data_IF_705561564134
#
_entry.id   IF_705561564134
#
_cell.length_a   1.000
_cell.length_b   1.000
_cell.length_c   1.000
_cell.angle_alpha   90.00
_cell.angle_beta   90.00
_cell.angle_gamma   90.00
#
_symmetry.space_group_name_H-M   'P 1'
#
loop_
_entity.id
_entity.type
_entity.pdbx_description
1 polymer ?
#
# COMPACT_ATOMS: atom_id res chain seq x y z
N UNK A 1 46.26 95.77 10.82
CA UNK A 1 45.70 94.74 9.51
C UNK A 1 45.35 93.50 10.27
N UNK A 2 43.63 93.21 10.42
CA UNK A 2 43.44 92.21 11.68
C UNK A 2 42.77 91.28 10.31
N UNK A 3 43.48 89.93 11.02
CA UNK A 3 43.09 89.01 9.98
C UNK A 3 41.98 88.13 10.93
N UNK A 4 41.09 88.07 10.16
CA UNK A 4 39.16 87.70 10.43
C UNK A 4 39.48 86.13 10.30
N UNK A 5 39.88 85.02 10.91
CA UNK A 5 39.96 83.65 11.09
C UNK A 5 38.24 83.35 9.72
N UNK A 6 38.88 82.31 9.21
CA UNK A 6 37.78 81.77 7.97
C UNK A 6 36.07 80.59 9.12
N UNK A 7 35.43 80.83 8.75
CA UNK A 7 34.13 80.36 9.24
C UNK A 7 34.30 78.87 9.65
N UNK A 8 33.79 77.90 10.39
CA UNK A 8 34.09 76.75 10.67
C UNK A 8 32.89 76.32 10.12
N UNK A 9 32.86 75.58 8.52
CA UNK A 9 31.14 75.08 8.12
C UNK A 9 31.27 73.62 8.64
N UNK A 10 30.64 73.27 9.36
CA UNK A 10 30.67 71.29 9.79
C UNK A 10 29.98 70.79 8.89
N UNK A 11 31.17 69.65 8.59
CA UNK A 11 30.98 68.33 7.90
C UNK A 11 29.34 68.21 7.49
N UNK A 12 28.26 67.88 6.67
CA UNK A 12 27.29 67.68 6.71
C UNK A 12 27.28 65.71 7.57
N UNK A 13 27.32 65.70 8.69
CA UNK A 13 27.01 64.11 9.55
C UNK A 13 26.25 63.30 8.22
N UNK A 14 26.51 61.98 7.76
CA UNK A 14 26.08 61.60 6.82
C UNK A 14 24.98 60.56 7.92
N UNK A 15 23.59 61.24 7.63
CA UNK A 15 22.52 60.36 7.99
C UNK A 15 22.86 58.98 7.80
N UNK A 16 23.24 58.37 9.11
CA UNK A 16 23.70 56.92 8.86
C UNK A 16 22.04 56.48 8.45
N UNK A 17 21.38 55.91 7.29
CA UNK A 17 20.30 55.09 6.69
C UNK A 17 19.98 54.40 7.83
N UNK A 18 19.35 54.41 8.99
CA UNK A 18 18.52 53.23 9.78
C UNK A 18 18.47 52.45 9.02
N UNK A 19 18.77 50.77 9.42
CA UNK A 19 18.51 49.39 9.03
C UNK A 19 16.71 49.83 8.52
N UNK A 20 16.71 49.42 7.65
CA UNK A 20 15.34 49.39 6.71
C UNK A 20 14.36 48.23 7.63
N UNK A 21 13.44 48.57 8.65
CA UNK A 21 13.09 47.42 9.54
C UNK A 21 12.08 46.77 8.82
N UNK A 22 11.28 47.76 8.13
CA UNK A 22 10.53 46.45 7.11
C UNK A 22 11.38 45.75 6.10
N UNK A 23 12.35 45.95 5.49
CA UNK A 23 13.19 44.92 4.96
C UNK A 23 13.24 43.75 5.80
N UNK A 24 13.78 44.23 6.87
CA UNK A 24 14.08 43.46 8.17
C UNK A 24 13.51 42.19 8.84
N UNK A 25 12.03 42.66 9.00
CA UNK A 25 11.37 42.07 9.08
C UNK A 25 10.45 41.51 7.90
N UNK A 26 10.54 41.79 6.57
CA UNK A 26 10.41 41.21 5.39
C UNK A 26 11.20 39.77 4.90
N UNK A 27 12.20 39.90 5.57
CA UNK A 27 13.19 38.45 5.75
C UNK A 27 13.11 37.32 6.65
N UNK A 28 12.55 37.95 7.45
CA UNK A 28 12.48 37.08 9.09
C UNK A 28 11.16 36.14 8.59
N UNK A 29 9.90 37.28 8.13
CA UNK A 29 9.00 36.69 7.38
C UNK A 29 8.83 35.46 6.52
N UNK A 30 9.56 36.07 5.27
CA UNK A 30 10.06 35.31 3.96
C UNK A 30 11.29 33.98 5.37
N UNK A 31 11.90 34.08 5.57
CA UNK A 31 12.30 32.82 6.59
C UNK A 31 11.50 31.80 6.94
N UNK A 32 10.40 31.95 7.73
CA UNK A 32 9.55 31.76 8.57
C UNK A 32 8.46 31.32 7.52
N UNK A 33 7.98 31.81 6.05
CA UNK A 33 7.59 30.78 5.92
C UNK A 33 8.13 30.03 4.36
N UNK A 34 9.36 29.81 4.31
CA UNK A 34 10.22 28.80 3.90
C UNK A 34 10.60 27.97 4.59
N UNK A 35 10.62 27.93 6.05
CA UNK A 35 10.99 26.93 6.53
C UNK A 35 9.20 26.41 6.86
N UNK A 36 8.52 27.09 7.05
CA UNK A 36 7.12 25.91 7.93
C UNK A 36 6.80 25.73 6.36
N UNK A 37 6.33 26.44 4.85
CA UNK A 37 5.65 26.29 4.03
C UNK A 37 6.60 24.89 3.17
N UNK A 38 8.11 25.50 2.78
CA UNK A 38 9.21 24.62 2.45
C UNK A 38 9.10 23.30 2.85
N UNK A 39 9.03 22.85 4.23
CA UNK A 39 9.24 21.88 4.65
C UNK A 39 7.64 21.03 4.83
N UNK A 40 6.81 22.16 4.58
CA UNK A 40 5.78 21.27 4.44
C UNK A 40 5.18 20.43 3.17
N UNK A 41 5.84 21.60 2.06
CA UNK A 41 6.12 20.97 0.61
C UNK A 41 7.00 19.85 0.55
N UNK A 42 7.96 19.72 1.00
CA UNK A 42 9.43 18.91 1.00
C UNK A 42 8.48 17.83 1.63
N UNK A 43 8.28 17.41 2.93
CA UNK A 43 7.13 15.89 3.45
C UNK A 43 5.99 15.78 2.30
N UNK A 44 5.69 16.80 1.72
CA UNK A 44 4.28 16.13 0.91
C UNK A 44 4.64 15.80 -0.40
N UNK A 45 5.88 16.39 -1.03
CA UNK A 45 6.56 15.79 -2.23
C UNK A 45 7.15 14.60 -2.32
N UNK A 46 7.85 14.14 -1.05
CA UNK A 46 8.29 13.00 -0.89
C UNK A 46 7.70 12.25 -0.42
N UNK A 47 6.71 12.60 0.40
CA UNK A 47 5.76 11.44 1.26
C UNK A 47 5.16 10.39 -0.02
N UNK A 48 4.48 11.26 -0.91
CA UNK A 48 3.50 10.88 -2.26
C UNK A 48 4.68 9.72 -3.11
N UNK A 49 5.78 9.81 -2.76
CA UNK A 49 6.62 9.02 -3.85
C UNK A 49 7.13 7.72 -2.78
N UNK A 50 7.16 7.76 -1.36
CA UNK A 50 7.13 6.53 -0.58
C UNK A 50 5.89 5.98 -0.35
N UNK A 51 4.66 6.29 -0.43
CA UNK A 51 3.27 6.46 0.28
C UNK A 51 2.54 5.37 -1.43
N UNK A 52 2.96 5.60 -2.69
CA UNK A 52 2.36 4.80 -3.24
C UNK A 52 2.48 3.45 -3.38
N UNK A 53 4.04 2.91 -3.84
CA UNK A 53 4.09 1.29 -3.32
C UNK A 53 3.75 0.57 -2.00
N UNK A 54 3.76 1.39 -0.69
CA UNK A 54 3.10 0.87 0.32
C UNK A 54 1.51 0.47 0.25
N UNK A 55 0.69 1.32 -0.61
CA UNK A 55 -0.80 1.74 -0.58
C UNK A 55 -0.83 0.42 -1.95
N UNK A 56 0.13 0.40 -2.54
CA UNK A 56 -0.31 -0.54 -3.86
C UNK A 56 -0.26 -1.97 -3.18
N UNK A 57 1.03 -2.03 -1.83
CA UNK A 57 0.66 -3.75 -1.72
C UNK A 57 0.09 -3.97 -1.01
N UNK A 58 -0.57 -2.83 0.35
CA UNK A 58 -1.57 -3.32 1.07
C UNK A 58 -3.18 -3.30 0.19
N UNK A 59 -2.93 -2.98 -0.38
CA UNK A 59 -4.39 -2.84 -1.29
C UNK A 59 -4.40 -4.16 -2.00
N UNK A 60 -3.27 -4.55 -2.84
CA UNK A 60 -3.16 -6.07 -2.80
C UNK A 60 -3.64 -7.58 -1.57
N UNK A 61 -3.06 -7.36 -0.84
CA UNK A 61 -3.19 -8.29 0.53
C UNK A 61 -4.13 -7.93 0.83
N UNK A 62 -5.12 -6.63 1.05
CA UNK A 62 -6.51 -6.25 1.08
C UNK A 62 -7.46 -7.65 0.12
N UNK A 63 -7.26 -7.01 -1.15
CA UNK A 63 -7.77 -7.73 -2.23
C UNK A 63 -7.86 -9.16 -2.00
N UNK A 64 -6.43 -9.92 -1.81
CA UNK A 64 -6.64 -11.57 -1.66
C UNK A 64 -6.93 -11.70 -0.24
N UNK A 65 -6.92 -10.96 0.74
CA UNK A 65 -8.28 -11.32 1.91
C UNK A 65 -8.96 -11.40 1.82
N UNK A 66 -9.76 -10.13 1.27
CA UNK A 66 -11.34 -10.14 0.69
C UNK A 66 -12.01 -11.12 -0.24
N UNK A 67 -10.97 -11.93 -1.09
CA UNK A 67 -11.53 -13.06 -1.87
C UNK A 67 -11.22 -14.30 -1.39
N UNK A 68 -10.17 -14.46 0.01
CA UNK A 68 -10.36 -15.85 0.57
C UNK A 68 -11.44 -15.94 1.34
N UNK A 69 -11.98 -14.60 1.84
CA UNK A 69 -13.37 -14.73 2.67
C UNK A 69 -14.21 -15.07 1.98
N UNK A 70 -14.45 -14.17 1.05
CA UNK A 70 -15.57 -14.51 -0.03
C UNK A 70 -15.61 -16.05 -0.46
N UNK A 71 -14.68 -16.82 -0.89
CA UNK A 71 -14.55 -18.15 -0.81
C UNK A 71 -14.33 -19.05 0.20
N UNK A 72 -14.41 -18.30 1.21
CA UNK A 72 -15.01 -19.37 2.53
C UNK A 72 -16.60 -19.18 2.69
N UNK A 73 -16.82 -17.88 2.25
CA UNK A 73 -18.73 -17.66 2.46
C UNK A 73 -19.48 -18.25 1.42
N UNK A 74 -18.79 -18.55 -0.03
CA UNK A 74 -18.99 -19.52 -0.65
C UNK A 74 -19.38 -20.91 -0.79
N UNK A 75 -18.52 -21.36 0.17
CA UNK A 75 -18.06 -22.61 0.63
C UNK A 75 -19.03 -22.97 1.90
N UNK A 76 -19.72 -22.03 3.35
CA UNK A 76 -20.49 -22.06 3.65
C UNK A 76 -21.80 -21.85 3.07
N UNK A 77 -22.39 -21.08 2.28
CA UNK A 77 -23.62 -21.00 1.62
C UNK A 77 -23.84 -21.98 0.40
N UNK A 78 -22.89 -23.35 0.59
CA UNK A 78 -22.59 -24.44 -0.49
C UNK A 78 -22.03 -25.98 0.13
N UNK A 79 -22.83 -25.60 1.26
CA UNK A 79 -22.24 -27.11 2.43
C UNK A 79 -20.72 -27.39 2.55
N UNK A 80 -20.03 -26.63 2.49
CA UNK A 80 -18.34 -26.87 3.02
C UNK A 80 -17.78 -26.71 1.42
N UNK A 81 -18.39 -26.64 0.40
CA UNK A 81 -18.09 -26.81 -1.24
C UNK A 81 -17.24 -26.29 -1.76
N UNK A 82 -15.98 -26.30 -2.18
CA UNK A 82 -15.25 -25.33 -2.23
C UNK A 82 -15.51 -25.24 -3.85
N UNK A 83 -15.54 -23.68 -4.34
CA UNK A 83 -15.96 -23.64 -6.29
C UNK A 83 -14.99 -24.33 -6.80
N UNK A 84 -15.45 -24.34 -8.36
CA UNK A 84 -15.49 -24.92 -9.32
C UNK A 84 -13.98 -24.11 -10.28
N UNK A 85 -13.08 -24.65 -10.14
CA UNK A 85 -11.91 -24.35 -10.85
C UNK A 85 -11.73 -23.11 -11.93
N UNK A 86 -12.61 -23.86 -12.53
CA UNK A 86 -12.88 -23.44 -14.29
C UNK A 86 -13.82 -22.00 -13.83
N UNK A 87 -14.97 -21.46 -12.49
CA UNK A 87 -15.21 -20.72 -13.04
C UNK A 87 -15.68 -19.85 -11.69
N UNK A 88 -14.71 -20.28 -10.52
CA UNK A 88 -13.98 -20.25 -9.62
C UNK A 88 -14.47 -18.51 -9.07
N UNK A 89 -13.68 -17.38 -9.74
CA UNK A 89 -14.01 -15.97 -9.73
C UNK A 89 -15.22 -15.51 -9.85
N UNK A 90 -16.09 -16.37 -10.69
CA UNK A 90 -17.89 -16.16 -11.03
C UNK A 90 -18.36 -16.29 -9.93
N UNK A 91 -18.19 -17.65 -9.70
CA UNK A 91 -18.88 -18.42 -8.42
C UNK A 91 -18.57 -17.46 -7.36
N UNK A 92 -17.82 -16.81 -6.83
CA UNK A 92 -17.41 -16.40 -5.79
C UNK A 92 -17.42 -15.02 -5.87
N UNK A 93 -17.65 -14.30 -6.94
CA UNK A 93 -17.81 -12.69 -7.41
C UNK A 93 -19.04 -12.09 -6.36
N UNK A 94 -19.97 -12.41 -6.27
CA UNK A 94 -20.95 -12.22 -5.78
C UNK A 94 -20.89 -12.22 -4.05
N UNK A 95 -19.69 -13.17 -3.39
CA UNK A 95 -19.90 -13.27 -2.07
C UNK A 95 -18.74 -12.14 -1.95
N UNK A 96 -17.39 -11.92 -2.86
CA UNK A 96 -16.65 -10.91 -3.02
C UNK A 96 -17.24 -9.39 -2.76
N UNK A 97 -18.47 -9.37 -3.87
CA UNK A 97 -18.86 -8.10 -3.59
C UNK A 97 -19.58 -7.85 -1.98
N UNK A 98 -19.90 -8.61 -1.21
CA UNK A 98 -20.46 -8.38 -0.34
C UNK A 98 -19.34 -8.51 0.91
N UNK A 99 -18.84 -9.26 0.52
CA UNK A 99 -17.23 -8.84 1.68
C UNK A 99 -16.90 -7.66 1.70
N UNK A 100 -16.67 -7.21 0.80
CA UNK A 100 -16.37 -6.09 0.21
C UNK A 100 -16.74 -4.67 0.24
N UNK A 101 -17.96 -4.62 0.07
CA UNK A 101 -19.02 -3.84 0.53
C UNK A 101 -19.09 -3.81 2.59
N UNK A 102 -19.09 -4.76 2.75
CA UNK A 102 -19.10 -4.81 4.29
C UNK A 102 -17.97 -4.19 4.80
N UNK A 103 -16.63 -4.51 4.43
CA UNK A 103 -15.66 -3.82 5.23
C UNK A 103 -15.23 -2.47 4.53
N UNK A 104 -16.20 -1.76 3.70
CA UNK A 104 -16.10 -0.54 2.85
C UNK A 104 -15.25 0.55 4.48
N UNK A 105 -15.87 0.27 5.32
CA UNK A 105 -15.29 0.99 6.63
C UNK A 105 -13.81 1.18 7.29
N UNK A 106 -13.95 -0.11 7.01
CA UNK A 106 -12.40 -0.52 7.64
C UNK A 106 -11.21 -0.88 7.28
N UNK A 107 -11.43 -0.28 5.75
CA UNK A 107 -9.93 -0.66 4.66
C UNK A 107 -9.81 0.84 4.35
N UNK A 108 -10.30 1.77 4.89
CA UNK A 108 -9.83 3.05 4.73
C UNK A 108 -9.94 3.51 3.08
N UNK A 109 -8.85 4.15 2.91
CA UNK A 109 -8.39 4.50 1.71
C UNK A 109 -8.23 3.37 0.42
N UNK A 110 -7.96 1.76 1.04
CA UNK A 110 -7.46 0.75 0.16
C UNK A 110 -8.85 0.24 -0.99
N UNK A 111 -8.87 -0.09 -1.45
CA UNK A 111 -9.97 -0.11 -2.56
C UNK A 111 -10.36 -2.07 -3.17
N UNK A 112 -9.15 -2.50 -2.61
CA UNK A 112 -9.06 -4.09 -3.31
C UNK A 112 -9.47 -4.64 -4.50
N UNK A 113 -9.18 -5.48 -4.92
CA UNK A 113 -9.61 -5.79 -6.12
C UNK A 113 -10.73 -5.06 -6.58
N UNK A 114 -10.83 -4.76 -8.19
CA UNK A 114 -11.71 -4.54 -8.88
C UNK A 114 -11.49 -4.89 -10.07
N UNK A 115 -12.68 -4.76 -11.25
CA UNK A 115 -12.78 -5.34 -11.92
C UNK A 115 -12.78 -6.89 -12.32
N UNK A 116 -12.46 -7.73 -13.86
CA UNK A 116 -13.14 -8.82 -14.12
C UNK A 116 -12.11 -9.71 -14.01
N UNK A 117 -11.04 -9.29 -13.73
CA UNK A 117 -9.47 -10.04 -13.44
C UNK A 117 -8.63 -9.27 -11.93
N UNK A 118 -9.00 -10.39 -11.33
CA UNK A 118 -8.32 -10.17 -9.62
C UNK A 118 -7.00 -10.09 -10.17
N UNK A 119 -6.08 -9.49 -9.53
CA UNK A 119 -4.53 -9.40 -9.56
C UNK A 119 -3.45 -7.87 -8.70
N UNK A 120 -2.75 -8.06 -8.72
CA UNK A 120 -2.05 -7.04 -7.98
C UNK A 120 -1.17 -6.20 -9.28
N UNK A 121 -1.48 -4.95 -8.80
CA UNK A 121 -0.61 -4.24 -10.18
C UNK A 121 0.73 -4.01 -9.16
N UNK A 122 1.65 -3.98 -9.53
CA UNK A 122 3.03 -3.60 -8.28
C UNK A 122 3.27 -2.11 -9.12
N UNK A 123 3.88 -1.90 -8.22
CA UNK A 123 4.96 -0.64 -8.66
C UNK A 123 5.59 -0.14 -9.79
N UNK A 124 6.04 -1.16 -10.96
CA UNK A 124 7.10 -1.32 -11.68
C UNK A 124 6.62 -1.92 -13.27
N UNK A 125 5.51 -1.89 -13.00
CA UNK A 125 4.49 -2.11 -14.06
C UNK A 125 3.75 -3.62 -14.77
N UNK A 126 4.27 -4.96 -13.56
CA UNK A 126 3.73 -5.51 -13.39
C UNK A 126 2.44 -6.36 -12.89
N UNK A 127 1.57 -7.03 -13.75
CA UNK A 127 0.33 -7.44 -13.40
C UNK A 127 0.30 -8.35 -12.75
N UNK A 128 0.65 -8.96 -11.75
CA UNK A 128 0.25 -10.42 -11.46
C UNK A 128 -1.36 -10.99 -11.24
N UNK A 129 -1.68 -12.16 -11.31
CA UNK A 129 -2.80 -12.57 -10.79
C UNK A 129 -3.25 -13.27 -9.43
N UNK A 130 -4.64 -13.49 -9.53
CA UNK A 130 -4.94 -14.50 -8.71
C UNK A 130 -5.07 -15.89 -9.29
N UNK A 131 -4.56 -17.04 -8.92
CA UNK A 131 -5.22 -18.29 -9.23
C UNK A 131 -5.64 -18.76 -7.83
N UNK A 132 -6.77 -19.76 -8.31
CA UNK A 132 -7.51 -20.48 -7.39
C UNK A 132 -6.58 -22.00 -6.98
N UNK A 133 -6.32 -22.91 -6.09
CA UNK A 133 -5.73 -24.30 -6.38
C UNK A 133 -6.90 -25.14 -6.63
N UNK A 134 -6.35 -25.25 -8.04
CA UNK A 134 -7.23 -26.55 -9.08
C UNK A 134 -7.08 -27.92 -7.79
N UNK A 135 -6.17 -27.93 -7.12
CA UNK A 135 -6.31 -29.45 -6.43
C UNK A 135 -7.64 -29.41 -5.37
N UNK A 136 -8.06 -27.81 -5.17
CA UNK A 136 -9.07 -28.17 -4.28
C UNK A 136 -10.53 -28.03 -4.95
N UNK A 137 -10.73 -28.07 -6.50
CA UNK A 137 -11.90 -27.40 -6.98
C UNK A 137 -13.07 -28.75 -6.87
N UNK A 138 -14.06 -27.83 -6.32
CA UNK A 138 -15.59 -28.93 -5.67
C UNK A 138 -15.57 -29.64 -4.37
N UNK A 139 -13.81 -29.59 -3.93
CA UNK A 139 -13.67 -30.64 -2.76
C UNK A 139 -14.60 -29.54 -1.35
N UNK A 140 -14.96 -30.45 -0.46
CA UNK A 140 -15.10 -30.11 0.63
C UNK A 140 -14.39 -29.55 1.35
N UNK A 141 -14.41 -28.43 2.38
CA UNK A 141 -13.09 -28.02 3.46
C UNK A 141 -13.23 -29.33 4.47
N UNK A 142 -14.03 -30.03 4.74
CA UNK A 142 -13.62 -31.07 5.72
C UNK A 142 -12.98 -32.41 5.21
N UNK A 143 -12.77 -32.63 4.12
CA UNK A 143 -11.78 -33.37 3.27
C UNK A 143 -10.26 -33.18 2.80
N UNK A 144 -10.29 -31.65 3.82
CA UNK A 144 -8.74 -30.81 3.08
C UNK A 144 -7.90 -31.27 5.03
N UNK A 145 -7.09 -32.68 4.63
CA UNK A 145 -6.29 -32.62 5.60
C UNK A 145 -5.57 -31.95 6.64
N UNK A 146 -4.95 -30.75 5.90
CA UNK A 146 -4.20 -29.85 6.68
C UNK A 146 -4.97 -28.02 6.08
N UNK A 147 -5.86 -28.06 6.89
CA UNK A 147 -6.82 -26.81 6.12
C UNK A 147 -5.39 -25.51 6.29
N UNK A 148 -4.76 -24.61 7.13
CA UNK A 148 -4.13 -24.37 7.79
C UNK A 148 -2.98 -24.05 7.02
N UNK A 149 -2.52 -25.04 6.13
CA UNK A 149 -1.27 -25.32 5.69
C UNK A 149 -1.60 -25.82 4.28
N UNK A 150 -2.95 -25.77 3.88
CA UNK A 150 -3.05 -25.81 2.32
C UNK A 150 -3.78 -24.38 1.77
N UNK A 151 -2.34 -24.09 0.39
CA UNK A 151 -2.60 -22.86 0.23
C UNK A 151 -3.88 -23.03 -0.88
N UNK A 152 -5.07 -21.96 -0.75
CA UNK A 152 -6.34 -22.05 -1.18
C UNK A 152 -6.59 -20.80 -2.27
N UNK A 153 -5.75 -19.79 -2.23
CA UNK A 153 -5.54 -19.05 -3.58
C UNK A 153 -4.21 -18.39 -3.11
N UNK A 154 -3.88 -17.94 -4.46
CA UNK A 154 -2.19 -17.68 -4.25
C UNK A 154 -2.20 -16.40 -5.60
N UNK A 155 -0.82 -16.03 -5.69
CA UNK A 155 -0.27 -15.35 -6.62
C UNK A 155 0.09 -15.72 -7.49
N UNK A 156 0.30 -15.42 -8.73
CA UNK A 156 0.92 -16.12 -9.71
C UNK A 156 1.37 -14.70 -11.13
N UNK A 157 2.53 -15.31 -11.59
CA UNK A 157 3.03 -14.52 -12.83
C UNK A 157 1.94 -13.53 -13.67
N UNK A 158 0.93 -14.30 -14.12
CA UNK A 158 0.03 -13.69 -15.37
C UNK A 158 -1.27 -13.25 -14.70
N UNK A 159 -1.89 -12.11 -15.21
CA UNK A 159 -2.97 -11.75 -14.62
C UNK A 159 -3.97 -12.36 -15.76
N UNK A 160 -4.79 -12.77 -15.09
CA UNK A 160 -6.40 -13.26 -16.23
C UNK A 160 -7.38 -13.86 -14.64
N UNK A 161 -8.56 -13.79 -15.90
CA UNK A 161 -9.87 -14.11 -15.17
C UNK A 161 -10.19 -16.01 -14.70
N UNK A 162 -10.51 -15.91 -13.68
CA UNK A 162 -10.96 -17.65 -13.62
C UNK A 162 -9.44 -18.55 -13.52
N UNK A 163 -8.50 -17.72 -13.00
CA UNK A 163 -7.21 -18.42 -13.26
C UNK A 163 -7.07 -19.85 -12.02
N UNK A 164 -6.75 -21.21 -12.72
CA UNK A 164 -6.69 -22.39 -11.88
C UNK A 164 -5.59 -22.68 -12.18
N UNK A 165 -4.92 -23.29 -11.09
CA UNK A 165 -3.17 -24.32 -11.45
C UNK A 165 -3.28 -24.64 -10.10
N UNK A 166 -2.57 -26.27 -10.13
CA UNK A 166 -1.81 -26.81 -9.13
C UNK A 166 -0.94 -25.65 -8.38
N UNK A 167 -0.92 -25.88 -6.99
CA UNK A 167 0.16 -24.85 -6.29
C UNK A 167 1.61 -25.25 -6.50
N UNK A 168 2.27 -24.70 -6.95
CA UNK A 168 3.84 -24.67 -6.72
C UNK A 168 4.55 -23.80 -6.28
N UNK A 169 5.05 -23.71 -5.17
CA UNK A 169 6.14 -22.66 -4.43
C UNK A 169 7.38 -21.75 -5.21
N UNK A 170 6.85 -20.49 -5.88
CA UNK A 170 7.62 -20.15 -6.72
C UNK A 170 9.07 -19.14 -5.96
N UNK A 171 10.14 -19.19 -6.57
CA UNK A 171 11.35 -18.56 -6.42
C UNK A 171 10.87 -17.23 -5.91
N UNK A 172 12.10 -16.60 -4.68
CA UNK A 172 11.63 -15.24 -4.18
C UNK A 172 11.73 -14.52 -4.98
N UNK A 173 12.71 -14.58 -5.71
CA UNK A 173 13.59 -13.73 -6.90
C UNK A 173 12.94 -13.40 -8.14
N UNK A 174 11.72 -14.23 -8.16
CA UNK A 174 10.79 -14.33 -9.06
C UNK A 174 9.53 -13.26 -8.97
N UNK A 175 9.46 -13.42 -7.76
CA UNK A 175 8.68 -11.78 -7.03
C UNK A 175 8.13 -10.72 -7.54
N UNK A 176 7.14 -10.15 -7.16
CA UNK A 176 7.39 -8.59 -7.27
C UNK A 176 8.13 -7.34 -6.85
N UNK A 177 8.50 -6.52 -6.57
CA UNK A 177 9.36 -5.52 -5.78
C UNK A 177 8.95 -5.17 -4.98
N UNK A 178 9.49 -4.59 -3.79
CA UNK A 178 8.65 -3.28 -2.93
C UNK A 178 10.10 -2.59 -3.00
N UNK A 179 9.92 -1.21 -3.28
CA UNK A 179 11.31 -1.14 -2.42
C UNK A 179 12.94 -1.06 -2.86
N UNK A 180 13.02 -1.94 -3.70
CA UNK A 180 13.70 -2.61 -4.37
C UNK A 180 14.19 -3.87 -4.68
N UNK A 181 13.62 -4.50 -3.34
CA UNK A 181 13.56 -5.68 -2.28
C UNK A 181 12.19 -6.72 -3.02
N UNK A 182 12.30 -7.87 -3.08
CA UNK A 182 11.52 -8.71 -3.62
C UNK A 182 10.85 -9.08 -2.52
N UNK A 183 9.18 -8.82 -2.83
CA UNK A 183 8.42 -9.16 -1.80
C UNK A 183 7.99 -10.60 -0.97
N UNK A 184 8.13 -11.41 -2.08
CA UNK A 184 7.79 -12.87 -2.09
C UNK A 184 6.26 -12.93 -3.13
N UNK A 185 6.02 -14.02 -3.32
CA UNK A 185 4.20 -14.75 -3.44
C UNK A 185 3.54 -14.60 -2.54
N UNK A 186 2.41 -13.89 -2.65
CA UNK A 186 1.18 -14.11 -1.58
C UNK A 186 0.42 -15.34 -1.83
N UNK A 187 0.15 -15.75 -0.71
CA UNK A 187 -0.51 -17.04 -0.63
C UNK A 187 -1.59 -16.87 0.79
N UNK A 188 -2.69 -17.53 0.41
CA UNK A 188 -3.66 -17.57 1.47
C UNK A 188 -3.87 -18.92 1.48
N UNK A 189 -4.28 -19.38 2.87
CA UNK A 189 -4.73 -20.90 3.16
C UNK A 189 -6.01 -20.69 3.54
N UNK A 190 -6.39 -22.51 3.45
CA UNK A 190 -7.94 -22.91 3.63
C UNK A 190 -8.78 -22.07 4.90
N UNK A 191 -7.43 -22.04 6.01
CA UNK A 191 -8.16 -21.52 7.30
C UNK A 191 -9.17 -20.60 7.64
N UNK A 192 -10.27 -20.96 8.51
CA UNK A 192 -11.80 -20.24 8.95
C UNK A 192 -11.22 -19.04 10.22
N UNK A 193 -9.70 -19.45 10.47
CA UNK A 193 -9.97 -18.78 11.45
C UNK A 193 -8.58 -17.16 11.56
N UNK A 194 -9.03 -16.26 12.14
CA UNK A 194 -8.42 -15.00 11.93
C UNK A 194 -7.36 -14.76 11.18
N UNK A 195 -7.41 -13.78 10.24
CA UNK A 195 -5.94 -13.24 9.59
C UNK A 195 -4.70 -12.79 10.26
N UNK A 196 -4.28 -13.93 9.89
CA UNK A 196 -2.82 -13.91 10.16
C UNK A 196 -2.39 -13.07 8.62
N UNK A 197 -1.37 -11.95 8.93
CA UNK A 197 -1.12 -12.16 7.86
C UNK A 197 0.07 -12.90 7.20
N UNK A 198 0.53 -12.87 6.21
CA UNK A 198 1.50 -13.89 5.43
C UNK A 198 2.24 -14.25 6.67
N UNK A 199 2.31 -15.72 6.87
CA UNK A 199 3.42 -16.27 7.88
C UNK A 199 4.30 -16.72 6.90
N UNK A 200 5.46 -15.66 6.51
CA UNK A 200 6.40 -15.90 6.11
C UNK A 200 7.48 -16.12 6.94
N UNK A 201 7.77 -17.60 6.33
CA UNK A 201 8.80 -18.75 6.84
C UNK A 201 10.00 -17.98 7.24
N UNK A 202 10.46 -16.89 7.97
CA UNK A 202 11.76 -16.71 8.14
C UNK A 202 12.17 -15.29 8.07
N UNK A 203 11.75 -14.47 8.84
CA UNK A 203 12.34 -13.08 9.50
C UNK A 203 12.17 -12.72 10.91
N UNK A 204 12.52 -12.44 11.57
CA UNK A 204 12.73 -12.36 13.10
C UNK A 204 12.20 -10.75 13.55
N UNK A 205 12.13 -9.43 11.85
CA UNK A 205 11.71 -8.24 11.59
C UNK A 205 10.60 -7.82 11.18
N UNK A 206 9.92 -8.09 11.29
CA UNK A 206 8.54 -7.15 10.61
C UNK A 206 7.70 -6.45 11.55
N UNK A 207 7.41 -4.63 11.11
CA UNK A 207 7.26 -4.30 12.46
C UNK A 207 5.38 -4.08 12.59
N UNK A 208 5.04 -4.95 11.47
CA UNK A 208 3.41 -4.86 11.25
C UNK A 208 2.62 -6.07 12.15
N UNK A 209 2.05 -6.05 13.60
CA UNK A 209 1.33 -6.01 14.06
C UNK A 209 0.06 -5.02 14.26
N UNK A 210 -0.79 -5.89 13.79
CA UNK A 210 -1.85 -4.44 14.25
C UNK A 210 -2.26 -5.71 15.62
N UNK A 211 -2.04 -5.20 16.75
CA UNK A 211 -3.13 -5.92 17.48
C UNK A 211 -4.97 -5.14 17.44
N UNK A 212 -5.05 -6.82 17.72
CA UNK A 212 -6.97 -6.21 17.69
C UNK A 212 -7.37 -5.65 19.17
#
# INVERSE_FOLDING_TARGET
MASTPPPFNPEPTRAGKGPNVILIVGIILGVLFVCCAGGGAFVWFQGKKFTGPIFRMANCAIGFSEVQKAVLEYADAHDGKLPNAKTWEDDVRPFYDKVHSRNADQRGPFRGFSGDDWGCSDAAEGLTGVAFNLDLSGKKISDVKTPDFTPLIFEVETRGHNLATPYKSLPKESSPMIFGEHRGWLVFFVTRGKSAGGRTKGSKDSPFTFDD
#
